data_IF_815448796442
#
_entry.id   IF_815448796442
#
_cell.length_a   1.000
_cell.length_b   1.000
_cell.length_c   1.000
_cell.angle_alpha   90.00
_cell.angle_beta   90.00
_cell.angle_gamma   90.00
#
_symmetry.space_group_name_H-M   'P 1'
#
loop_
_entity.id
_entity.type
_entity.pdbx_description
1 polymer ?
#
# COMPACT_ATOMS: atom_id res chain seq x y z
N UNK A 1 -29.03 -16.53 -37.38
CA UNK A 1 -29.55 -15.06 -37.79
C UNK A 1 -30.29 -14.57 -37.27
N UNK A 2 -32.01 -14.33 -37.19
CA UNK A 2 -33.17 -14.10 -36.37
C UNK A 2 -32.76 -14.53 -34.68
N UNK A 3 -32.54 -15.60 -34.24
CA UNK A 3 -31.96 -16.22 -32.78
C UNK A 3 -31.12 -15.09 -32.22
N UNK A 4 -30.63 -15.01 -33.33
CA UNK A 4 -29.02 -14.27 -32.79
C UNK A 4 -29.04 -12.87 -32.53
N UNK A 5 -29.91 -12.55 -33.24
CA UNK A 5 -30.73 -10.73 -33.26
C UNK A 5 -31.53 -10.62 -31.82
N UNK A 6 -32.34 -12.17 -32.03
CA UNK A 6 -33.55 -11.92 -30.49
C UNK A 6 -32.89 -11.68 -29.04
N UNK A 7 -31.25 -12.76 -29.62
CA UNK A 7 -30.76 -12.37 -28.46
C UNK A 7 -29.63 -11.22 -28.08
N UNK A 8 -29.35 -10.36 -29.02
CA UNK A 8 -29.14 -9.02 -28.64
C UNK A 8 -30.27 -8.07 -28.29
N UNK A 9 -31.24 -8.43 -28.62
CA UNK A 9 -32.37 -7.46 -28.49
C UNK A 9 -33.00 -7.91 -27.21
N UNK A 10 -32.62 -9.53 -26.57
CA UNK A 10 -32.74 -9.54 -25.60
C UNK A 10 -31.41 -9.03 -24.08
N UNK A 11 -30.49 -8.70 -24.83
CA UNK A 11 -29.47 -8.12 -24.01
C UNK A 11 -29.45 -6.47 -24.08
N UNK A 12 -30.38 -5.94 -24.53
CA UNK A 12 -30.70 -4.56 -24.66
C UNK A 12 -29.82 -3.76 -25.64
N UNK A 13 -30.00 -4.44 -26.81
CA UNK A 13 -29.37 -3.67 -28.09
C UNK A 13 -30.44 -3.12 -28.62
N UNK A 14 -29.85 -2.21 -29.80
CA UNK A 14 -31.06 -1.51 -30.62
C UNK A 14 -30.79 -2.62 -31.86
N UNK A 15 -32.01 -2.91 -32.30
CA UNK A 15 -32.57 -3.89 -33.29
C UNK A 15 -31.87 -3.70 -34.59
N UNK A 16 -31.49 -2.54 -35.05
CA UNK A 16 -30.84 -2.01 -36.36
C UNK A 16 -29.57 -1.65 -36.06
N UNK A 17 -29.16 -1.61 -35.01
CA UNK A 17 -27.80 -1.93 -34.63
C UNK A 17 -26.98 -3.30 -34.52
N UNK A 18 -27.65 -4.02 -34.12
CA UNK A 18 -27.49 -5.42 -33.76
C UNK A 18 -27.52 -6.22 -35.02
N UNK A 19 -28.40 -5.68 -36.15
CA UNK A 19 -28.66 -6.34 -37.38
C UNK A 19 -27.32 -5.85 -38.14
N UNK A 20 -26.79 -4.72 -38.01
CA UNK A 20 -25.53 -4.43 -38.70
C UNK A 20 -24.70 -5.03 -37.55
N UNK A 21 -24.49 -5.05 -36.63
CA UNK A 21 -23.36 -5.74 -35.86
C UNK A 21 -23.56 -7.74 -36.22
N UNK A 22 -24.09 -7.60 -36.68
CA UNK A 22 -24.95 -9.31 -37.64
C UNK A 22 -23.54 -9.22 -38.70
N UNK A 23 -24.43 -8.39 -39.48
CA UNK A 23 -23.69 -8.07 -40.96
C UNK A 23 -22.21 -8.51 -40.84
N UNK A 24 -21.56 -7.45 -40.01
CA UNK A 24 -20.01 -7.01 -39.78
C UNK A 24 -19.04 -8.41 -38.91
N UNK A 25 -20.06 -9.06 -37.47
CA UNK A 25 -19.28 -9.44 -37.02
C UNK A 25 -19.61 -11.50 -37.46
N UNK A 26 -20.57 -11.04 -38.23
CA UNK A 26 -20.68 -12.71 -38.97
C UNK A 26 -21.13 -13.75 -37.84
N UNK A 27 -20.88 -13.73 -36.56
CA UNK A 27 -21.70 -14.70 -35.31
C UNK A 27 -21.93 -13.74 -34.39
N UNK A 28 -22.59 -14.61 -33.10
CA UNK A 28 -23.35 -13.50 -31.79
C UNK A 28 -21.92 -13.21 -31.31
N UNK A 29 -21.03 -14.06 -30.86
CA UNK A 29 -19.86 -13.19 -30.25
C UNK A 29 -18.98 -12.25 -31.12
N UNK A 30 -18.88 -12.25 -32.33
CA UNK A 30 -18.11 -11.10 -33.30
C UNK A 30 -18.86 -10.00 -33.36
N UNK A 31 -20.53 -10.02 -33.24
CA UNK A 31 -21.60 -9.03 -33.44
C UNK A 31 -21.22 -7.96 -31.84
N UNK A 32 -20.95 -8.81 -30.98
CA UNK A 32 -20.80 -8.37 -29.11
C UNK A 32 -19.59 -7.79 -29.23
N UNK A 33 -18.35 -8.12 -29.60
CA UNK A 33 -17.20 -7.75 -29.93
C UNK A 33 -17.37 -6.13 -31.21
N UNK A 34 -17.85 -6.59 -32.11
CA UNK A 34 -18.20 -5.30 -32.81
C UNK A 34 -19.41 -3.99 -32.43
N UNK A 35 -20.31 -4.09 -31.28
CA UNK A 35 -20.80 -3.52 -30.85
C UNK A 35 -20.51 -2.80 -30.09
N UNK A 36 -19.76 -3.82 -28.79
CA UNK A 36 -18.57 -3.00 -27.90
C UNK A 36 -17.67 -1.83 -28.33
N UNK A 37 -17.21 -2.05 -29.46
CA UNK A 37 -15.79 -0.99 -30.21
C UNK A 37 -16.53 0.36 -31.03
N UNK A 38 -18.17 0.06 -30.94
CA UNK A 38 -18.98 1.12 -31.75
C UNK A 38 -19.77 1.16 -30.58
N UNK A 39 -20.00 1.23 -29.49
CA UNK A 39 -20.81 1.32 -28.33
C UNK A 39 -21.32 3.11 -28.53
N UNK A 40 -20.38 3.76 -28.74
CA UNK A 40 -20.01 5.38 -28.71
C UNK A 40 -20.76 6.02 -29.95
N UNK A 41 -20.49 4.71 -31.14
CA UNK A 41 -20.98 5.73 -32.67
C UNK A 41 -22.55 5.68 -32.57
N UNK A 42 -23.19 6.35 -32.88
CA UNK A 42 -24.63 6.60 -33.33
C UNK A 42 -24.70 5.74 -34.68
N UNK A 43 -26.28 5.39 -34.30
CA UNK A 43 -26.68 4.21 -36.03
C UNK A 43 -26.19 4.89 -37.48
N UNK A 44 -26.80 6.46 -37.37
CA UNK A 44 -26.57 7.39 -38.56
C UNK A 44 -25.08 7.30 -38.76
N UNK A 45 -24.31 7.16 -38.31
CA UNK A 45 -22.56 7.60 -38.33
C UNK A 45 -22.10 6.54 -38.80
N UNK A 46 -23.06 5.43 -37.91
CA UNK A 46 -22.43 3.66 -38.37
C UNK A 46 -23.17 3.60 -39.90
N UNK A 47 -24.41 4.20 -40.16
CA UNK A 47 -24.87 4.06 -41.58
C UNK A 47 -24.03 4.51 -42.63
N UNK A 48 -23.68 5.79 -42.25
CA UNK A 48 -22.70 6.93 -43.10
C UNK A 48 -21.60 6.08 -43.27
N UNK A 49 -20.92 5.73 -42.14
CA UNK A 49 -19.71 5.25 -42.61
C UNK A 49 -19.50 3.59 -43.57
N UNK A 50 -20.56 3.28 -43.41
CA UNK A 50 -21.28 1.92 -43.88
C UNK A 50 -21.51 2.19 -45.94
N UNK A 51 -21.81 3.35 -45.87
CA UNK A 51 -22.19 3.80 -46.88
C UNK A 51 -20.67 4.52 -47.80
N UNK A 52 -20.01 5.55 -46.90
CA UNK A 52 -18.95 6.11 -47.45
C UNK A 52 -17.67 4.54 -47.82
N UNK A 53 -18.41 3.74 -47.34
CA UNK A 53 -17.40 2.55 -47.42
C UNK A 53 -17.79 1.81 -48.36
N UNK A 54 -19.37 1.46 -49.00
CA UNK A 54 -19.43 0.65 -49.89
C UNK A 54 -19.63 2.34 -51.21
N UNK A 55 -19.49 3.25 -51.18
CA UNK A 55 -19.62 3.97 -52.46
C UNK A 55 -17.79 3.87 -52.84
N UNK A 56 -17.17 3.39 -52.80
CA UNK A 56 -15.93 3.27 -53.14
C UNK A 56 -15.52 1.94 -54.45
N UNK A 57 -16.96 1.31 -54.45
CA UNK A 57 -17.05 0.52 -55.48
C UNK A 57 -17.78 0.95 -56.73
N UNK A 58 -18.09 2.03 -56.87
CA UNK A 58 -19.33 2.14 -58.02
C UNK A 58 -19.37 3.77 -58.87
N UNK A 59 -18.01 4.33 -59.06
CA UNK A 59 -17.97 5.59 -60.32
C UNK A 59 -16.43 5.27 -61.15
N UNK A 60 -17.03 5.13 -62.02
CA UNK A 60 -15.42 5.45 -62.87
C UNK A 60 -16.02 6.76 -64.04
N UNK A 61 -15.29 7.58 -63.24
CA UNK A 61 -15.58 9.27 -63.72
C UNK A 61 -15.16 10.20 -62.71
N UNK A 62 -13.68 10.75 -63.13
CA UNK A 62 -13.11 12.04 -62.63
C UNK A 62 -12.60 12.07 -61.68
N UNK A 63 -11.49 11.27 -60.95
CA UNK A 63 -10.33 11.75 -59.52
C UNK A 63 -8.99 12.24 -59.99
N UNK A 64 -8.01 12.87 -59.54
CA UNK A 64 -6.84 12.99 -60.47
C UNK A 64 -6.07 12.27 -60.41
N UNK A 65 -5.37 11.66 -61.31
CA UNK A 65 -4.12 10.42 -60.81
C UNK A 65 -3.17 10.54 -59.97
N UNK A 66 -2.76 11.42 -59.51
CA UNK A 66 -1.66 11.75 -59.05
C UNK A 66 -1.54 12.90 -57.90
N UNK A 67 -0.62 12.85 -56.78
CA UNK A 67 -0.68 14.31 -56.01
C UNK A 67 1.41 14.04 -55.69
N UNK A 68 1.49 15.44 -56.50
CA UNK A 68 2.79 15.95 -55.71
C UNK A 68 2.68 16.90 -54.44
N UNK A 69 3.68 16.32 -53.84
CA UNK A 69 4.16 17.45 -52.69
C UNK A 69 5.42 18.48 -52.99
N UNK A 70 4.99 19.66 -53.03
CA UNK A 70 5.66 20.85 -53.34
C UNK A 70 6.71 20.93 -52.81
N UNK A 71 6.52 20.10 -51.60
CA UNK A 71 8.44 20.54 -50.45
C UNK A 71 9.19 19.74 -50.75
N UNK A 72 9.13 18.51 -51.71
CA UNK A 72 10.30 17.35 -51.88
C UNK A 72 9.96 16.64 -53.02
N UNK A 73 8.71 17.41 -53.58
CA UNK A 73 8.74 16.94 -55.59
C UNK A 73 8.19 15.31 -55.11
N UNK A 74 7.76 14.80 -54.36
CA UNK A 74 7.30 13.28 -54.46
C UNK A 74 5.94 12.83 -54.78
N UNK A 75 5.98 11.84 -55.81
CA UNK A 75 5.10 11.88 -56.48
C UNK A 75 4.26 10.86 -55.97
N UNK A 76 2.92 10.86 -55.61
CA UNK A 76 1.54 10.26 -54.85
C UNK A 76 0.76 9.85 -55.56
N UNK A 77 0.74 8.04 -55.49
CA UNK A 77 -0.50 7.28 -56.40
C UNK A 77 -1.77 7.43 -56.22
N UNK A 78 -2.09 8.03 -54.94
CA UNK A 78 -3.56 8.18 -54.48
C UNK A 78 -3.15 9.30 -52.97
N UNK A 79 -4.55 10.00 -52.28
CA UNK A 79 -4.77 10.31 -51.18
C UNK A 79 -4.20 9.73 -50.10
N UNK A 80 -4.81 8.83 -50.13
CA UNK A 80 -3.89 7.73 -48.99
C UNK A 80 -2.40 7.99 -48.47
N UNK A 81 -2.01 7.76 -49.90
CA UNK A 81 -0.34 8.17 -50.03
C UNK A 81 -0.16 9.68 -49.27
N UNK A 82 -0.40 10.60 -49.88
CA UNK A 82 -0.21 11.68 -49.61
C UNK A 82 -0.51 11.87 -48.03
N UNK A 83 -1.62 11.32 -47.47
CA UNK A 83 -1.41 11.27 -45.83
C UNK A 83 -0.42 10.80 -45.17
N UNK A 84 0.07 9.27 -45.14
CA UNK A 84 1.10 8.84 -45.19
C UNK A 84 2.31 9.43 -45.00
N UNK A 85 2.37 10.06 -46.28
CA UNK A 85 3.71 11.23 -46.48
C UNK A 85 3.76 12.91 -45.66
N UNK A 86 2.59 13.10 -44.94
CA UNK A 86 2.58 14.21 -44.59
C UNK A 86 2.53 13.72 -43.07
N UNK A 87 2.28 12.40 -42.58
CA UNK A 87 2.39 11.71 -40.93
C UNK A 87 3.64 11.40 -40.61
N UNK A 88 4.56 10.77 -42.27
CA UNK A 88 5.79 10.92 -42.13
C UNK A 88 6.75 11.61 -42.32
N UNK A 89 6.86 12.35 -42.81
CA UNK A 89 7.71 13.66 -42.97
C UNK A 89 7.10 15.33 -42.72
N UNK A 90 6.18 15.54 -42.48
CA UNK A 90 5.26 16.46 -41.67
C UNK A 90 5.46 17.93 -42.80
N UNK A 91 4.80 17.28 -44.03
CA UNK A 91 4.50 18.18 -45.74
C UNK A 91 3.14 17.99 -45.85
N UNK A 92 2.22 19.51 -45.95
CA UNK A 92 1.49 19.25 -46.05
C UNK A 92 1.22 20.00 -47.33
N UNK A 93 2.06 20.42 -48.12
CA UNK A 93 1.38 21.66 -49.56
C UNK A 93 1.62 20.45 -50.43
N UNK A 94 0.46 19.47 -51.35
CA UNK A 94 0.68 18.63 -52.22
C UNK A 94 -0.27 19.49 -53.29
N UNK A 95 0.24 19.52 -54.43
CA UNK A 95 -0.33 19.98 -55.78
C UNK A 95 -0.85 18.40 -57.11
N UNK A 96 -1.79 19.02 -57.31
CA UNK A 96 -2.85 17.55 -57.95
C UNK A 96 -1.80 17.62 -59.74
N UNK A 97 -1.04 16.05 -59.94
CA UNK A 97 -0.36 16.06 -60.92
C UNK A 97 -1.24 14.93 -62.03
N UNK A 98 -1.84 15.49 -63.28
CA UNK A 98 -2.17 14.66 -64.08
C UNK A 98 -1.66 13.22 -64.94
N UNK A 99 -0.19 12.87 -64.68
CA UNK A 99 0.93 12.32 -65.05
C UNK A 99 0.23 10.72 -64.01
N UNK A 100 -0.02 9.93 -65.13
CA UNK A 100 0.03 8.56 -64.82
C UNK A 100 1.37 7.64 -64.25
N UNK A 101 1.52 7.71 -62.96
CA UNK A 101 2.83 7.83 -62.38
C UNK A 101 2.61 5.64 -62.98
N UNK A 102 3.66 5.35 -64.09
CA UNK A 102 3.44 3.96 -64.48
C UNK A 102 3.86 3.02 -63.83
N UNK A 103 2.76 2.05 -63.64
CA UNK A 103 2.88 1.16 -62.92
C UNK A 103 4.75 0.06 -62.93
N UNK A 104 4.98 0.30 -61.28
CA UNK A 104 6.36 -0.60 -61.10
C UNK A 104 6.64 -2.28 -61.89
N UNK A 105 7.55 -2.12 -62.83
CA UNK A 105 7.57 -3.57 -63.42
C UNK A 105 7.57 -4.66 -62.80
N UNK A 106 7.09 -5.42 -63.29
CA UNK A 106 6.81 -6.85 -62.55
C UNK A 106 7.95 -7.45 -61.60
N UNK A 107 9.08 -7.10 -62.19
CA UNK A 107 10.64 -7.66 -61.81
C UNK A 107 10.50 -6.56 -60.85
N UNK A 108 11.14 -5.20 -60.64
CA UNK A 108 11.27 -3.91 -59.70
C UNK A 108 10.16 -4.21 -58.45
N UNK A 109 8.60 -4.95 -58.40
CA UNK A 109 8.01 -5.27 -57.75
C UNK A 109 8.61 -6.84 -56.98
N UNK A 110 9.43 -7.62 -57.61
CA UNK A 110 9.50 -8.80 -57.05
C UNK A 110 11.18 -8.97 -56.16
N UNK A 111 12.01 -7.84 -56.60
CA UNK A 111 12.86 -7.07 -55.92
C UNK A 111 12.85 -6.34 -54.71
N UNK A 112 11.74 -5.74 -54.72
CA UNK A 112 11.32 -4.74 -53.73
C UNK A 112 10.78 -5.51 -52.36
N UNK A 113 9.71 -6.46 -53.32
CA UNK A 113 9.13 -7.89 -52.31
C UNK A 113 10.46 -8.23 -51.60
N UNK A 114 11.26 -8.95 -52.28
CA UNK A 114 12.30 -10.13 -51.78
C UNK A 114 13.06 -8.92 -50.88
N UNK A 115 13.83 -8.09 -50.98
CA UNK A 115 14.19 -6.54 -50.19
C UNK A 115 13.55 -6.08 -48.78
N UNK A 116 12.10 -6.04 -48.62
CA UNK A 116 11.24 -6.09 -48.26
C UNK A 116 11.26 -7.58 -46.89
N UNK A 117 11.52 -8.47 -47.57
CA UNK A 117 11.48 -9.68 -46.91
C UNK A 117 12.47 -10.16 -46.38
N UNK A 118 13.78 -9.84 -46.75
CA UNK A 118 14.66 -9.97 -46.44
C UNK A 118 14.93 -8.44 -44.94
N UNK A 119 14.94 -7.55 -45.45
CA UNK A 119 14.83 -6.47 -44.16
C UNK A 119 13.86 -6.81 -42.82
N UNK A 120 12.77 -7.94 -43.26
CA UNK A 120 12.10 -8.03 -42.39
C UNK A 120 12.92 -9.40 -41.63
N UNK A 121 13.04 -10.37 -42.18
CA UNK A 121 13.74 -10.91 -41.13
C UNK A 121 15.24 -10.11 -40.75
N UNK A 122 16.37 -9.93 -41.15
CA UNK A 122 17.11 -9.02 -40.25
C UNK A 122 16.14 -8.17 -39.03
N UNK A 123 15.04 -7.62 -39.31
CA UNK A 123 14.50 -6.96 -38.13
C UNK A 123 13.79 -8.15 -37.00
N UNK A 124 13.52 -9.11 -37.48
CA UNK A 124 13.06 -10.25 -36.52
C UNK A 124 14.60 -11.04 -35.95
N UNK A 125 15.61 -10.94 -36.39
CA UNK A 125 16.73 -11.75 -36.37
C UNK A 125 17.23 -10.70 -35.47
N UNK A 126 17.06 -9.66 -35.34
CA UNK A 126 17.69 -8.25 -34.09
C UNK A 126 17.16 -8.56 -33.30
N UNK A 127 15.38 -8.10 -33.06
CA UNK A 127 14.45 -8.62 -32.11
C UNK A 127 14.56 -9.62 -31.23
N UNK A 128 15.27 -10.90 -31.81
CA UNK A 128 15.55 -12.26 -30.99
C UNK A 128 16.61 -12.07 -30.41
N UNK A 129 17.40 -11.60 -30.73
CA UNK A 129 18.94 -11.12 -29.77
C UNK A 129 18.56 -10.13 -29.24
N UNK A 130 17.84 -9.42 -28.87
CA UNK A 130 17.46 -8.24 -27.97
C UNK A 130 16.34 -8.71 -26.63
N UNK A 131 15.83 -10.09 -27.69
CA UNK A 131 14.60 -10.48 -26.30
C UNK A 131 15.38 -11.13 -25.45
N UNK A 132 16.33 -12.41 -26.47
CA UNK A 132 17.40 -13.20 -25.05
C UNK A 132 18.41 -12.37 -24.52
N UNK A 133 18.61 -11.28 -24.70
CA UNK A 133 19.62 -10.54 -24.06
C UNK A 133 18.76 -9.69 -23.10
N UNK A 134 17.41 -9.60 -23.27
CA UNK A 134 16.57 -8.90 -21.98
C UNK A 134 15.74 -10.46 -21.12
N UNK A 135 16.38 -11.63 -21.85
CA UNK A 135 15.45 -12.69 -20.89
C UNK A 135 16.73 -12.91 -20.18
N UNK A 136 17.86 -12.91 -20.61
CA UNK A 136 19.22 -13.23 -19.51
C UNK A 136 19.29 -12.19 -18.35
N UNK A 137 18.92 -10.72 -18.59
CA UNK A 137 19.21 -9.98 -17.86
C UNK A 137 17.97 -9.97 -16.47
N UNK A 138 16.32 -10.26 -17.45
CA UNK A 138 15.45 -10.71 -16.24
C UNK A 138 15.73 -11.92 -15.41
N UNK A 139 16.21 -12.65 -16.06
CA UNK A 139 17.05 -14.24 -15.25
C UNK A 139 17.65 -13.90 -13.76
N UNK A 140 18.91 -12.90 -14.82
CA UNK A 140 19.69 -12.51 -13.57
C UNK A 140 19.21 -11.55 -12.35
N UNK A 141 18.00 -10.84 -12.47
CA UNK A 141 17.38 -9.84 -11.78
C UNK A 141 16.66 -10.39 -10.64
N UNK A 142 15.98 -11.76 -11.37
CA UNK A 142 15.12 -12.86 -10.22
C UNK A 142 16.15 -13.19 -9.52
N UNK A 143 17.43 -13.73 -10.04
CA UNK A 143 18.36 -14.86 -9.02
C UNK A 143 19.15 -13.34 -7.85
N UNK A 144 19.40 -12.60 -8.45
CA UNK A 144 19.69 -11.22 -7.57
C UNK A 144 18.71 -10.98 -6.15
N UNK A 145 17.42 -10.58 -6.82
CA UNK A 145 16.56 -10.52 -5.94
C UNK A 145 16.29 -11.59 -4.63
N UNK A 146 16.51 -12.89 -5.36
CA UNK A 146 16.15 -14.17 -4.83
C UNK A 146 17.19 -14.01 -3.20
N UNK A 147 18.66 -14.05 -4.02
CA UNK A 147 20.06 -14.13 -3.13
C UNK A 147 19.49 -12.82 -2.26
N UNK A 148 19.34 -11.56 -2.61
CA UNK A 148 19.01 -10.23 -1.50
C UNK A 148 18.08 -10.83 -0.39
N UNK A 149 17.35 -11.24 -0.98
CA UNK A 149 16.21 -11.77 -0.23
C UNK A 149 16.42 -12.69 1.18
N UNK A 150 17.83 -13.76 0.69
CA UNK A 150 17.69 -14.75 1.23
C UNK A 150 18.98 -14.14 2.47
N UNK A 151 19.69 -13.19 1.94
CA UNK A 151 21.13 -12.35 2.91
C UNK A 151 20.29 -11.68 3.65
N UNK A 152 19.31 -10.92 3.05
CA UNK A 152 18.63 -10.22 4.32
C UNK A 152 17.84 -10.60 5.32
N UNK A 153 17.71 -11.84 5.00
CA UNK A 153 17.00 -12.85 5.92
C UNK A 153 18.06 -13.61 7.16
N UNK A 154 18.62 -13.78 6.61
CA UNK A 154 20.74 -14.30 7.19
C UNK A 154 20.72 -13.22 8.21
N UNK A 155 20.73 -11.85 7.44
CA UNK A 155 21.61 -10.39 8.49
C UNK A 155 20.09 -10.33 9.66
N UNK A 156 18.80 -10.48 8.65
CA UNK A 156 18.24 -10.02 10.09
C UNK A 156 18.32 -11.16 11.64
N UNK A 157 18.32 -12.77 11.13
CA UNK A 157 18.24 -13.28 12.40
C UNK A 157 20.15 -13.27 12.85
N UNK A 158 21.02 -13.13 11.85
CA UNK A 158 22.33 -13.09 12.84
C UNK A 158 22.04 -11.68 14.07
N UNK A 159 21.21 -10.73 13.55
CA UNK A 159 21.43 -9.28 14.44
C UNK A 159 20.34 -9.31 15.18
N UNK A 160 19.03 -11.01 14.99
CA UNK A 160 18.29 -10.93 16.42
C UNK A 160 19.18 -11.93 17.45
N UNK A 161 19.72 -12.68 17.13
CA UNK A 161 20.96 -13.69 17.64
C UNK A 161 22.04 -12.65 18.72
N UNK A 162 22.62 -11.66 17.82
CA UNK A 162 23.80 -10.70 18.52
C UNK A 162 23.00 -10.15 18.98
N UNK A 163 21.36 -9.30 19.09
CA UNK A 163 21.14 -8.37 20.26
C UNK A 163 20.81 -9.68 21.13
N UNK A 164 19.93 -10.65 20.91
CA UNK A 164 19.87 -11.34 22.46
C UNK A 164 21.04 -12.15 22.94
N UNK A 165 21.69 -11.97 22.82
CA UNK A 165 23.50 -12.28 23.27
C UNK A 165 23.86 -11.10 24.09
N UNK A 166 23.61 -10.15 23.30
CA UNK A 166 24.12 -9.25 23.83
C UNK A 166 23.26 -8.63 24.90
N UNK A 167 21.91 -8.50 24.95
CA UNK A 167 20.78 -8.60 26.08
C UNK A 167 21.24 -9.69 27.51
N UNK A 168 21.32 -10.69 27.10
CA UNK A 168 21.91 -11.30 28.20
C UNK A 168 23.22 -11.23 28.52
N UNK A 169 24.33 -10.37 27.91
CA UNK A 169 25.37 -10.31 29.07
C UNK A 169 25.04 -8.81 29.49
N UNK A 170 24.17 -7.91 29.21
CA UNK A 170 23.92 -6.97 29.80
C UNK A 170 23.20 -7.10 31.26
N UNK A 171 22.44 -8.28 31.04
CA UNK A 171 21.38 -8.50 32.43
C UNK A 171 22.20 -9.40 33.43
N UNK A 172 23.13 -10.25 33.06
CA UNK A 172 24.12 -10.87 33.91
C UNK A 172 25.19 -9.99 34.34
N UNK A 173 25.63 -8.65 33.69
CA UNK A 173 26.56 -7.36 33.85
C UNK A 173 25.67 -6.71 34.73
N UNK A 174 24.30 -6.57 35.03
CA UNK A 174 23.73 -5.53 35.80
C UNK A 174 23.23 -6.23 36.98
N UNK A 175 23.21 -7.43 36.98
CA UNK A 175 22.87 -8.46 37.95
C UNK A 175 24.12 -8.74 38.93
N UNK A 176 25.74 -8.48 38.35
CA UNK A 176 26.43 -8.54 39.16
C UNK A 176 26.73 -7.23 39.73
N UNK A 177 26.38 -5.93 39.13
CA UNK A 177 26.55 -4.83 39.37
C UNK A 177 25.37 -4.53 41.01
N UNK A 178 24.62 -4.92 40.32
CA UNK A 178 22.97 -4.54 41.58
C UNK A 178 23.73 -5.33 42.37
N UNK A 179 24.34 -6.86 42.68
CA UNK A 179 24.96 -7.50 43.91
C UNK A 179 26.09 -6.85 44.34
N UNK A 180 27.05 -6.21 43.54
CA UNK A 180 28.13 -5.47 43.87
C UNK A 180 27.69 -4.30 45.09
N UNK A 181 27.04 -3.68 44.64
CA UNK A 181 25.69 -2.90 45.08
C UNK A 181 25.49 -2.35 46.29
N UNK A 182 24.55 -3.77 46.38
CA UNK A 182 23.81 -4.38 47.67
C UNK A 182 24.96 -4.73 48.61
N UNK A 183 26.19 -5.68 47.76
CA UNK A 183 27.16 -6.08 49.26
C UNK A 183 28.51 -4.26 49.77
N UNK A 184 28.00 -3.56 48.99
CA UNK A 184 28.89 -2.49 48.80
C UNK A 184 27.81 -1.54 50.34
N UNK A 185 26.73 -1.33 50.30
CA UNK A 185 25.56 -0.60 50.78
C UNK A 185 26.00 -1.58 52.40
N UNK A 186 25.98 -2.88 52.20
CA UNK A 186 26.19 -3.74 53.09
C UNK A 186 27.43 -3.63 54.14
N UNK A 187 28.48 -3.37 53.39
CA UNK A 187 30.00 -3.14 53.91
C UNK A 187 29.96 -1.88 54.58
N UNK A 188 29.47 -0.80 54.17
CA UNK A 188 28.61 0.97 54.48
C UNK A 188 27.78 0.58 55.53
N UNK A 189 26.79 -0.14 55.95
CA UNK A 189 26.16 -0.57 57.26
C UNK A 189 27.06 -0.56 57.78
N UNK A 190 27.58 -1.83 57.64
CA UNK A 190 28.73 -2.13 58.95
C UNK A 190 29.85 -1.75 59.25
N UNK A 191 30.50 -1.26 59.02
CA UNK A 191 31.80 -0.12 58.69
C UNK A 191 30.86 0.88 59.66
N UNK A 192 29.84 1.63 59.40
CA UNK A 192 29.10 2.95 59.68
C UNK A 192 28.76 2.20 61.35
N UNK A 193 28.11 0.72 61.30
CA UNK A 193 27.93 0.61 62.66
C UNK A 193 29.46 0.31 63.76
N UNK A 194 30.10 -0.26 63.08
CA UNK A 194 31.49 -0.71 63.94
C UNK A 194 32.26 0.67 64.19
N UNK A 195 31.83 1.78 63.36
CA UNK A 195 32.53 2.81 63.83
C UNK A 195 31.66 3.73 64.86
N UNK A 196 30.42 3.65 64.95
CA UNK A 196 29.75 3.69 65.82
C UNK A 196 29.62 3.37 67.56
N UNK A 197 30.06 1.86 67.34
CA UNK A 197 30.21 0.77 68.21
C UNK A 197 31.69 0.75 69.20
N UNK A 198 32.73 1.48 68.52
CA UNK A 198 33.79 2.39 68.76
C UNK A 198 33.73 3.40 69.19
N UNK A 199 33.26 4.20 68.71
CA UNK A 199 32.76 5.77 69.57
C UNK A 199 31.86 5.27 70.59
N UNK A 200 31.10 4.79 71.08
CA UNK A 200 30.35 4.64 71.94
C UNK A 200 31.23 3.94 73.21
N UNK A 201 32.63 3.14 72.69
CA UNK A 201 33.10 2.60 73.18
C UNK A 201 34.58 3.29 73.83
N UNK A 202 34.70 4.00 73.47
CA UNK A 202 35.85 5.07 73.88
C UNK A 202 34.94 6.44 73.98
N UNK A 203 33.98 6.83 74.55
CA UNK A 203 33.15 7.55 75.22
C UNK A 203 32.94 6.79 76.53
N UNK A 204 32.87 5.64 76.51
CA UNK A 204 32.86 4.22 78.00
C UNK A 204 33.91 4.50 78.54
N UNK A 205 34.97 4.81 77.77
CA UNK A 205 36.56 4.44 78.47
C UNK A 205 37.07 5.63 78.73
N UNK A 206 36.51 6.93 78.67
CA UNK A 206 36.84 7.67 78.54
C UNK A 206 35.45 8.80 79.13
N UNK A 207 35.02 8.87 80.40
CA UNK A 207 33.93 9.53 80.96
C UNK A 207 34.43 11.14 81.36
N UNK A 208 35.51 11.61 80.87
CA UNK A 208 35.98 12.69 81.38
C UNK A 208 36.03 13.92 80.17
N UNK A 209 35.86 13.51 78.99
CA UNK A 209 36.05 14.26 78.21
C UNK A 209 34.55 14.69 76.95
N UNK A 210 33.40 14.45 78.14
CA UNK A 210 32.06 15.10 77.22
C UNK A 210 31.22 15.57 78.42
N UNK A 211 31.13 16.62 78.00
CA UNK A 211 30.10 17.59 78.16
C UNK A 211 28.47 17.43 78.13
N UNK A 212 27.56 17.21 78.48
CA UNK A 212 26.13 16.68 77.93
C UNK A 212 25.72 17.91 77.78
N UNK A 213 25.84 18.78 77.36
CA UNK A 213 24.62 20.18 77.01
C UNK A 213 24.64 20.42 75.51
N UNK A 214 24.21 19.52 74.52
CA UNK A 214 23.02 19.81 73.05
C UNK A 214 21.71 18.84 73.36
N UNK A 215 20.91 19.70 72.87
CA UNK A 215 19.65 19.17 72.30
C UNK A 215 19.86 18.04 71.58
N UNK A 216 19.21 16.76 71.45
CA UNK A 216 18.95 15.78 70.72
C UNK A 216 17.59 16.11 70.08
N UNK A 217 17.32 16.06 68.55
CA UNK A 217 16.32 16.34 68.26
C UNK A 217 15.86 14.82 67.83
N UNK A 218 14.19 14.81 68.28
CA UNK A 218 13.66 13.22 68.14
C UNK A 218 13.26 12.60 66.78
N UNK A 219 13.91 11.90 66.25
CA UNK A 219 13.47 11.28 65.22
C UNK A 219 13.67 9.53 65.37
N UNK A 220 12.82 8.85 65.31
CA UNK A 220 12.46 7.18 66.08
C UNK A 220 11.08 6.99 66.19
N UNK A 221 10.23 5.84 65.52
CA UNK A 221 9.26 5.40 65.40
C UNK A 221 8.74 4.52 66.21
N UNK A 222 7.58 3.48 65.80
CA UNK A 222 7.22 3.25 66.15
C UNK A 222 6.56 2.75 67.70
N UNK A 223 5.46 1.76 67.93
CA UNK A 223 5.49 0.15 67.66
C UNK A 223 4.04 -0.01 67.09
N UNK A 224 3.97 -1.51 66.71
CA UNK A 224 2.81 -2.16 66.12
C UNK A 224 1.75 -2.39 67.18
N UNK A 225 0.84 -2.58 66.44
CA UNK A 225 -0.08 -3.22 66.63
C UNK A 225 -1.58 -3.56 65.48
N UNK A 226 -1.38 -5.00 65.23
CA UNK A 226 -1.91 -6.18 64.51
C UNK A 226 -3.22 -4.96 64.05
N UNK A 227 -3.16 -6.16 62.15
CA UNK A 227 -4.41 -6.62 61.79
C UNK A 227 -5.64 -6.18 62.19
N UNK A 228 -6.53 -5.08 60.81
CA UNK A 228 -7.62 -5.51 60.15
C UNK A 228 -7.18 -5.00 58.45
N UNK A 229 -8.14 -6.03 57.76
CA UNK A 229 -8.28 -5.83 56.52
C UNK A 229 -8.80 -4.71 56.39
N UNK A 230 -8.45 -3.87 55.56
CA UNK A 230 -9.01 -2.43 55.08
C UNK A 230 -8.48 -2.42 53.35
N UNK A 231 -9.70 -2.67 52.75
CA UNK A 231 -9.95 -2.41 51.17
C UNK A 231 -8.74 -0.47 51.03
N UNK A 232 -8.26 -1.02 49.78
CA UNK A 232 -7.79 0.49 49.37
C UNK A 232 -8.59 1.19 49.24
N UNK A 233 -8.35 2.29 49.86
CA UNK A 233 -9.22 3.96 49.60
C UNK A 233 -9.01 3.98 48.53
N UNK A 234 -10.49 4.66 47.69
CA UNK A 234 -10.25 5.23 46.00
C UNK A 234 -9.88 6.31 46.14
N UNK A 235 -8.54 6.51 45.41
CA UNK A 235 -7.56 7.55 45.48
C UNK A 235 -8.35 8.29 43.94
N UNK A 236 -9.04 8.78 44.14
CA UNK A 236 -8.95 9.79 42.81
C UNK A 236 -7.41 10.16 42.15
N UNK A 237 -7.12 9.74 41.48
CA UNK A 237 -6.59 9.66 40.13
C UNK A 237 -7.01 10.16 38.87
N UNK A 238 -6.90 11.37 38.90
CA UNK A 238 -7.15 12.23 37.79
C UNK A 238 -5.92 11.33 36.46
N UNK A 239 -6.64 10.26 35.57
CA UNK A 239 -5.84 8.93 34.72
C UNK A 239 -5.90 10.15 33.65
N UNK A 240 -4.81 10.81 33.24
CA UNK A 240 -4.84 11.76 31.78
C UNK A 240 -5.00 10.64 30.44
N UNK A 241 -5.07 9.53 30.87
CA UNK A 241 -4.83 8.31 29.70
C UNK A 241 -5.83 7.33 30.37
N UNK A 242 -6.87 6.58 29.02
CA UNK A 242 -7.08 5.73 29.25
C UNK A 242 -6.84 4.05 28.95
N UNK A 243 -6.84 3.15 28.94
CA UNK A 243 -6.16 1.68 28.78
C UNK A 243 -7.72 1.29 28.23
N UNK A 244 -7.93 0.57 27.16
CA UNK A 244 -9.20 -0.23 26.57
C UNK A 244 -8.63 -1.38 26.35
N UNK A 245 -9.25 -2.77 26.76
CA UNK A 245 -9.39 -3.99 25.93
C UNK A 245 -10.94 -3.93 25.44
N UNK A 246 -10.22 -3.84 23.52
CA UNK A 246 -11.29 -3.99 22.67
C UNK A 246 -11.32 -5.41 22.22
N UNK A 247 -12.02 -6.12 22.25
CA UNK A 247 -12.60 -7.49 22.25
C UNK A 247 -13.68 -7.29 20.60
N UNK A 248 -12.43 -7.85 19.49
CA UNK A 248 -13.14 -7.75 17.58
C UNK A 248 -12.99 -9.58 17.73
N UNK A 249 -13.93 -9.78 16.88
CA UNK A 249 -14.04 -11.51 16.43
C UNK A 249 -12.69 -11.79 15.84
N UNK A 250 -12.00 -10.85 15.61
CA UNK A 250 -10.27 -11.34 15.08
C UNK A 250 -9.48 -11.62 16.50
N UNK A 251 -9.44 -10.91 18.03
CA UNK A 251 -9.28 -11.52 18.98
C UNK A 251 -9.01 -9.86 20.10
N UNK A 252 -7.94 -10.04 20.91
CA UNK A 252 -8.33 -9.03 21.80
C UNK A 252 -7.15 -7.91 21.53
N UNK A 253 -7.80 -6.72 21.24
CA UNK A 253 -6.44 -5.52 21.13
C UNK A 253 -6.79 -4.79 22.03
N UNK A 254 -5.11 -4.24 22.90
CA UNK A 254 -5.23 -3.58 23.78
C UNK A 254 -4.27 -1.62 23.43
N UNK A 255 -5.20 -1.14 23.73
CA UNK A 255 -4.82 0.20 23.64
C UNK A 255 -4.77 1.67 24.23
N UNK A 256 -3.95 2.11 24.66
CA UNK A 256 -3.61 3.21 25.75
C UNK A 256 -4.04 4.82 24.75
N UNK A 257 -5.24 5.14 25.24
CA UNK A 257 -5.54 6.53 24.61
C UNK A 257 -5.63 7.65 25.38
N UNK A 258 -5.34 9.05 25.42
CA UNK A 258 -5.75 10.43 26.16
C UNK A 258 -6.96 10.07 26.25
N UNK A 259 -6.98 11.28 27.45
CA UNK A 259 -8.85 11.03 27.85
C UNK A 259 -9.81 12.12 26.84
N UNK A 260 -9.60 12.75 26.00
CA UNK A 260 -10.21 13.67 24.78
C UNK A 260 -10.18 12.95 23.77
N UNK A 261 -9.84 11.80 23.42
CA UNK A 261 -10.22 10.85 22.37
C UNK A 261 -11.52 10.78 21.94
N UNK A 262 -11.97 11.03 20.83
CA UNK A 262 -13.40 10.69 20.66
C UNK A 262 -13.44 8.92 20.53
N UNK A 263 -14.46 7.86 20.72
CA UNK A 263 -15.05 6.65 20.13
C UNK A 263 -14.62 6.86 18.91
N UNK A 264 -14.73 7.61 17.83
CA UNK A 264 -14.75 7.51 16.46
C UNK A 264 -12.87 7.41 15.95
N UNK A 265 -12.04 7.97 16.18
CA UNK A 265 -10.76 7.73 16.42
C UNK A 265 -10.11 6.66 17.02
N UNK A 266 -10.82 5.89 18.34
CA UNK A 266 -10.95 5.02 18.41
C UNK A 266 -11.24 3.49 17.47
N UNK A 267 -12.36 3.76 16.78
CA UNK A 267 -12.87 3.18 15.59
C UNK A 267 -12.07 3.23 14.94
N UNK A 268 -11.06 4.28 14.01
CA UNK A 268 -10.64 4.41 13.27
C UNK A 268 -9.46 3.13 13.68
N UNK A 269 -8.77 3.54 14.74
CA UNK A 269 -7.84 2.76 15.27
C UNK A 269 -7.93 1.75 15.35
N UNK A 270 -9.09 0.82 15.33
CA UNK A 270 -9.23 -0.92 15.53
C UNK A 270 -10.06 -1.25 14.29
N UNK A 271 -10.27 -0.84 13.19
CA UNK A 271 -10.17 -0.90 11.74
C UNK A 271 -8.66 -0.96 11.21
N UNK A 272 -8.35 0.04 12.13
CA UNK A 272 -6.57 -0.17 11.17
C UNK A 272 -5.82 -1.61 11.48
N UNK A 273 -6.37 -1.79 12.62
CA UNK A 273 -5.83 -3.68 13.30
C UNK A 273 -6.39 -4.13 12.67
N UNK A 274 -7.33 -4.15 12.57
CA UNK A 274 -8.77 -5.91 12.64
C UNK A 274 -8.82 -5.68 11.43
N UNK A 275 -8.75 -4.73 10.43
CA UNK A 275 -10.10 -4.89 8.88
C UNK A 275 -10.75 -5.15 8.65
N UNK A 276 -11.68 -4.52 9.97
CA UNK A 276 -13.00 -4.40 10.08
C UNK A 276 -13.63 -3.08 10.67
N UNK A 277 -14.65 -2.76 9.68
CA UNK A 277 -15.53 -1.34 10.26
C UNK A 277 -16.18 -2.06 11.49
N UNK A 278 -15.29 -1.08 12.45
CA UNK A 278 -16.42 -1.15 13.80
C UNK A 278 -18.29 -0.28 14.03
N UNK A 279 -18.72 -1.45 14.38
CA UNK A 279 -19.97 -0.29 14.17
C UNK A 279 -21.28 -0.14 15.11
N UNK A 280 -20.59 -0.81 16.30
CA UNK A 280 -20.65 -0.60 18.08
C UNK A 280 -19.50 -0.65 19.12
N UNK A 281 -19.67 0.06 20.11
CA UNK A 281 -18.70 -0.68 21.21
C UNK A 281 -20.39 -1.15 22.25
N UNK A 282 -19.73 -2.39 23.21
CA UNK A 282 -20.62 -2.66 24.29
C UNK A 282 -19.43 -2.93 25.05
N UNK A 283 -19.82 -2.27 26.36
CA UNK A 283 -19.68 -2.32 27.78
C UNK A 283 -20.17 -3.76 28.31
N UNK A 284 -19.46 -4.43 29.28
CA UNK A 284 -20.32 -5.68 29.60
C UNK A 284 -20.74 -5.31 30.97
N UNK A 285 -19.93 -4.20 32.14
CA UNK A 285 -20.46 -3.97 32.98
C UNK A 285 -20.39 -2.52 33.84
N UNK A 286 -21.03 -1.96 34.05
CA UNK A 286 -23.08 -1.57 33.52
C UNK A 286 -22.96 -2.12 32.06
N UNK A 287 -24.07 -2.08 31.74
CA UNK A 287 -24.08 -2.40 29.84
C UNK A 287 -24.64 -1.40 29.62
N UNK A 288 -23.56 -0.84 28.58
CA UNK A 288 -23.92 0.31 28.26
C UNK A 288 -23.44 0.17 26.52
N UNK A 289 -24.26 0.52 25.51
CA UNK A 289 -23.80 0.79 24.53
C UNK A 289 -23.54 1.51 23.44
N UNK A 290 -22.44 1.76 22.48
CA UNK A 290 -22.53 3.35 21.86
C UNK A 290 -22.91 2.54 20.31
N UNK A 291 -23.64 3.45 20.11
CA UNK A 291 -23.88 3.37 18.41
C UNK A 291 -23.02 4.43 17.71
N UNK A 292 -23.23 4.47 16.44
CA UNK A 292 -22.28 5.90 15.23
C UNK A 292 -22.93 6.96 15.84
N UNK A 293 -24.17 6.94 16.26
CA UNK A 293 -24.38 8.42 17.10
C UNK A 293 -23.33 9.03 18.15
N UNK A 294 -22.97 8.48 18.92
CA UNK A 294 -22.56 8.56 20.13
C UNK A 294 -21.37 8.57 20.09
N UNK A 295 -20.51 8.12 18.42
CA UNK A 295 -18.92 8.38 18.83
C UNK A 295 -18.33 9.75 18.67
N UNK A 296 -18.93 10.87 18.69
CA UNK A 296 -18.34 12.12 19.02
C UNK A 296 -18.26 12.23 20.19
N UNK A 297 -18.77 11.44 21.22
CA UNK A 297 -18.36 11.28 22.55
C UNK A 297 -16.64 10.78 23.14
N UNK A 298 -16.08 11.57 24.11
CA UNK A 298 -14.49 11.59 24.50
C UNK A 298 -14.93 9.99 25.88
N UNK A 299 -13.70 9.51 25.09
CA UNK A 299 -13.54 8.62 26.68
C UNK A 299 -14.00 8.81 28.08
N UNK A 300 -13.79 10.75 28.28
CA UNK A 300 -14.01 10.89 29.60
C UNK A 300 -15.38 10.79 29.92
N UNK A 301 -16.67 11.48 28.74
CA UNK A 301 -17.58 11.34 28.91
C UNK A 301 -18.65 10.47 28.64
N UNK A 302 -17.94 9.09 28.38
CA UNK A 302 -17.89 7.44 27.95
C UNK A 302 -18.10 7.04 29.10
N UNK A 303 -17.36 7.64 29.95
CA UNK A 303 -16.74 6.79 31.53
C UNK A 303 -15.82 5.95 31.38
N UNK A 304 -14.94 5.51 30.56
CA UNK A 304 -14.33 4.49 29.85
C UNK A 304 -12.79 4.97 30.66
N UNK A 305 -12.79 5.54 31.27
CA UNK A 305 -11.09 5.93 31.76
C UNK A 305 -11.57 5.77 34.10
N UNK A 306 -10.36 5.03 34.07
CA UNK A 306 -8.78 5.13 33.93
C UNK A 306 -8.36 3.33 32.39
N UNK A 307 -9.85 2.62 32.73
CA UNK A 307 -9.30 1.54 32.46
C UNK A 307 -11.27 0.77 31.69
N UNK A 308 -11.37 0.20 30.39
CA UNK A 308 -12.26 0.02 30.06
C UNK A 308 -12.35 -1.05 28.96
N UNK A 309 -13.34 -2.50 29.40
CA UNK A 309 -13.39 -3.25 28.18
C UNK A 309 -14.74 -3.16 27.95
N UNK A 310 -14.64 -3.20 26.01
CA UNK A 310 -15.16 -2.95 25.54
C UNK A 310 -15.33 -3.93 24.38
N UNK A 311 -16.65 -4.67 23.91
CA UNK A 311 -16.60 -5.77 22.64
C UNK A 311 -17.19 -4.85 21.41
N UNK A 312 -16.34 -4.86 20.62
CA UNK A 312 -16.51 -4.32 19.32
C UNK A 312 -16.98 -5.41 18.14
N UNK A 313 -18.64 -4.73 17.59
CA UNK A 313 -19.18 -5.66 16.64
C UNK A 313 -19.11 -5.15 15.22
#
# INVERSE_FOLDING_TARGET
>A
MAADLDQLADMGFDREKAQLALKKGGNLTGAIDWLDKNVDKSLEDLQQEDAAQAGDEANPSAVPMSMVCNDCGKKMRNMAAAQFHAEKSGHDDFSESTEEIAPLTEQEKKDKLEEMRQALREKKARQAVDDKAAEKRNDEIKRKHTKESEDAKEELRLKEQKKEAARKKQEKADDIAAKKRIREKIEADKAERKRKAEQEKAMRENPAAYDPGAPTAASGGGPSALAAAQQPAKTTATHSEARLRLQTPGGNVMKTFPTETTLFEVAHAVTAETGNETSSFTQNFPKKVWERSDFGMTLKEAGLVPSAALIVK
#
